data_IF_232753304633
#
_entry.id   IF_232753304633
#
_cell.length_a   1.000
_cell.length_b   1.000
_cell.length_c   1.000
_cell.angle_alpha   90.00
_cell.angle_beta   90.00
_cell.angle_gamma   90.00
#
_symmetry.space_group_name_H-M   'P 1'
#
loop_
_entity.id
_entity.type
_entity.pdbx_description
1 polymer ?
#
# COMPACT_ATOMS: atom_id res chain seq x y z
N UNK A 1 -17.13 4.98 -21.69
CA UNK A 1 -16.22 5.34 -21.37
C UNK A 1 -15.11 4.32 -21.90
N UNK A 2 -13.32 5.48 -22.49
CA UNK A 2 -13.13 4.10 -23.12
C UNK A 2 -11.63 3.77 -21.85
N UNK A 3 -11.25 3.00 -21.65
CA UNK A 3 -10.64 2.81 -20.07
C UNK A 3 -8.63 3.10 -21.18
N UNK A 4 -8.31 3.65 -20.69
CA UNK A 4 -6.97 4.27 -21.15
C UNK A 4 -6.19 4.81 -19.66
N UNK A 5 -5.06 3.47 -19.82
CA UNK A 5 -3.85 3.11 -18.87
C UNK A 5 -2.75 3.92 -19.65
N UNK A 6 -2.21 4.13 -18.75
CA UNK A 6 -0.41 4.94 -19.48
C UNK A 6 0.74 4.99 -18.25
N UNK A 7 1.43 4.08 -18.51
CA UNK A 7 2.69 3.95 -17.58
C UNK A 7 3.64 4.87 -17.89
N UNK A 8 4.61 5.25 -17.12
CA UNK A 8 5.97 5.59 -17.48
C UNK A 8 7.42 4.76 -17.07
N UNK A 9 8.14 4.90 -17.66
CA UNK A 9 9.24 3.53 -17.66
C UNK A 9 10.71 3.96 -18.24
N UNK A 10 11.51 3.44 -17.26
CA UNK A 10 13.10 4.04 -17.98
C UNK A 10 13.62 5.09 -17.67
N UNK A 11 13.02 5.63 -16.28
CA UNK A 11 13.59 6.73 -15.98
C UNK A 11 12.48 8.03 -16.71
N UNK A 12 11.41 8.48 -16.79
CA UNK A 12 10.88 9.16 -17.25
C UNK A 12 10.79 9.30 -19.19
N UNK A 13 11.48 8.48 -19.44
CA UNK A 13 12.24 8.42 -21.02
C UNK A 13 10.84 7.85 -21.67
N UNK A 14 10.54 6.99 -21.53
CA UNK A 14 9.18 5.99 -22.12
C UNK A 14 7.89 6.28 -21.46
N UNK A 15 7.24 6.38 -22.29
CA UNK A 15 5.71 6.71 -22.07
C UNK A 15 4.88 5.48 -22.65
N UNK A 16 4.26 4.46 -21.88
CA UNK A 16 3.59 3.40 -23.24
C UNK A 16 2.17 3.59 -21.98
N UNK A 17 1.49 4.20 -23.50
CA UNK A 17 -0.21 4.33 -23.32
C UNK A 17 -1.18 3.51 -24.16
N UNK A 18 -2.55 2.75 -23.39
CA UNK A 18 -2.55 1.94 -24.18
C UNK A 18 -4.29 2.48 -23.54
N UNK A 19 -5.23 2.61 -24.81
CA UNK A 19 -6.22 3.20 -25.38
C UNK A 19 -7.03 2.62 -26.41
N UNK A 20 -8.37 2.17 -25.95
CA UNK A 20 -9.11 1.72 -27.12
C UNK A 20 -8.73 0.43 -28.09
N UNK A 21 -7.91 -0.29 -27.22
CA UNK A 21 -7.47 -1.81 -27.83
C UNK A 21 -5.75 -1.48 -28.59
N UNK A 22 -5.68 -0.29 -28.63
CA UNK A 22 -4.46 0.11 -28.99
C UNK A 22 -3.49 0.65 -28.37
N UNK A 23 -2.00 0.24 -27.98
CA UNK A 23 -0.92 0.33 -27.80
C UNK A 23 0.22 1.10 -28.70
N UNK A 24 0.63 2.01 -27.82
CA UNK A 24 1.66 2.82 -28.33
C UNK A 24 2.85 3.68 -27.02
N UNK A 25 3.31 4.15 -27.98
CA UNK A 25 4.80 4.54 -26.85
C UNK A 25 5.26 6.17 -27.38
N UNK A 26 5.14 7.11 -26.42
CA UNK A 26 5.98 8.11 -26.60
C UNK A 26 7.57 8.05 -25.81
N UNK A 27 8.48 9.00 -26.06
CA UNK A 27 9.33 8.86 -25.97
C UNK A 27 10.04 10.66 -25.89
N UNK A 28 10.14 10.82 -24.38
CA UNK A 28 10.37 11.91 -23.71
C UNK A 28 8.94 13.12 -24.73
N UNK A 29 7.79 12.28 -24.03
CA UNK A 29 6.28 12.79 -24.55
C UNK A 29 5.93 13.17 -26.16
N UNK A 30 6.80 12.77 -26.75
CA UNK A 30 6.49 12.69 -28.55
C UNK A 30 6.17 11.49 -28.83
N UNK A 31 5.33 11.65 -29.48
CA UNK A 31 5.34 9.85 -30.31
C UNK A 31 6.71 9.10 -30.55
N UNK A 32 6.46 8.17 -30.40
CA UNK A 32 8.00 7.46 -30.50
C UNK A 32 7.16 6.37 -31.46
N UNK A 33 6.43 5.13 -31.36
CA UNK A 33 6.23 3.82 -32.00
C UNK A 33 5.05 3.52 -31.45
N UNK A 34 4.48 2.89 -32.39
CA UNK A 34 3.50 1.81 -32.34
C UNK A 34 3.31 0.54 -31.97
N UNK A 35 2.99 -0.05 -30.93
CA UNK A 35 3.28 -0.89 -30.05
C UNK A 35 1.96 -2.18 -30.34
N UNK A 36 0.71 -1.92 -31.45
CA UNK A 36 0.11 -2.49 -31.52
C UNK A 36 0.56 -3.95 -32.17
N UNK A 37 -0.08 -5.17 -31.77
CA UNK A 37 0.50 -6.07 -31.82
C UNK A 37 1.50 -6.90 -30.72
N UNK A 38 1.89 -6.10 -30.23
CA UNK A 38 3.06 -6.31 -29.29
C UNK A 38 2.38 -6.68 -28.18
N UNK A 39 2.00 -8.47 -28.12
CA UNK A 39 1.24 -8.88 -27.01
C UNK A 39 2.34 -9.11 -25.74
N UNK A 40 3.26 -9.06 -25.63
CA UNK A 40 4.20 -9.22 -24.61
C UNK A 40 4.62 -7.59 -23.72
N UNK A 41 4.05 -6.67 -24.95
CA UNK A 41 4.64 -5.36 -23.85
C UNK A 41 2.75 -5.45 -23.43
N UNK A 42 2.16 -5.62 -23.80
CA UNK A 42 0.17 -5.44 -23.42
C UNK A 42 0.29 -6.44 -22.27
N UNK A 43 1.07 -7.36 -22.26
CA UNK A 43 0.57 -8.41 -21.05
C UNK A 43 1.76 -7.89 -20.04
N UNK A 44 2.89 -7.15 -20.33
CA UNK A 44 3.95 -6.67 -19.07
C UNK A 44 2.68 -5.43 -18.41
N UNK A 45 2.16 -4.13 -19.68
CA UNK A 45 1.43 -3.05 -18.88
C UNK A 45 0.11 -3.44 -18.20
N UNK A 46 -0.16 -4.75 -18.40
CA UNK A 46 -1.70 -5.56 -17.41
C UNK A 46 -1.07 -6.03 -16.14
N UNK A 47 0.30 -6.25 -16.16
CA UNK A 47 0.44 -6.96 -15.29
C UNK A 47 1.24 -6.06 -13.98
N UNK A 48 1.86 -4.59 -14.70
CA UNK A 48 2.53 -3.50 -13.82
C UNK A 48 1.07 -3.21 -13.43
N UNK A 49 0.01 -2.43 -13.45
CA UNK A 49 -1.51 -2.63 -13.22
C UNK A 49 -1.96 -3.23 -12.27
N UNK A 50 -1.86 -4.11 -12.72
CA UNK A 50 -2.40 -5.30 -11.86
C UNK A 50 -1.57 -5.21 -10.02
N UNK A 51 -0.38 -5.34 -10.40
CA UNK A 51 1.08 -5.19 -9.20
C UNK A 51 1.05 -4.11 -8.38
N UNK A 52 0.18 -3.09 -9.12
CA UNK A 52 0.41 -1.93 -8.56
C UNK A 52 -1.03 -1.79 -7.88
N UNK A 53 -2.68 -2.09 -7.85
CA UNK A 53 -3.64 -2.26 -7.33
C UNK A 53 -3.36 -2.91 -6.47
N UNK A 54 -2.79 -4.13 -6.37
CA UNK A 54 -2.12 -5.03 -5.36
C UNK A 54 -1.44 -4.50 -4.39
N UNK A 55 -0.98 -3.62 -4.47
CA UNK A 55 0.12 -3.15 -3.46
C UNK A 55 -0.33 -2.13 -2.83
N UNK A 56 -1.58 -1.50 -3.57
CA UNK A 56 -2.46 0.01 -2.96
C UNK A 56 -3.25 -0.72 -1.89
N UNK A 57 -3.68 -1.89 -2.42
CA UNK A 57 -4.67 -3.00 -1.32
C UNK A 57 -3.86 -3.31 -0.03
N UNK A 58 -2.67 -3.69 -0.02
CA UNK A 58 -1.71 -4.24 0.86
C UNK A 58 -1.31 -3.01 1.74
N UNK A 59 -1.07 -2.09 1.19
CA UNK A 59 -0.66 -1.51 1.95
C UNK A 59 -1.75 -0.29 2.56
N UNK A 60 -3.10 -0.75 2.12
CA UNK A 60 -4.16 0.07 3.14
C UNK A 60 -4.63 -1.24 4.43
N UNK A 61 -4.20 -2.43 4.08
CA UNK A 61 -4.30 -3.11 4.91
C UNK A 61 -3.47 -3.24 5.93
N UNK A 62 -1.91 -2.84 5.42
CA UNK A 62 -0.73 -2.21 6.49
C UNK A 62 -1.49 -0.80 7.44
N UNK A 63 -1.98 -0.18 7.03
CA UNK A 63 -2.27 0.96 7.29
C UNK A 63 -3.30 0.72 8.73
N UNK A 64 -4.08 -0.20 8.27
CA UNK A 64 -5.46 -0.56 9.22
C UNK A 64 -4.64 -1.08 10.48
N UNK A 65 -3.84 -2.07 10.16
CA UNK A 65 -2.76 -3.26 11.04
C UNK A 65 -2.20 -2.41 11.74
N UNK A 66 -1.58 -1.75 11.95
CA UNK A 66 -0.53 -0.65 12.30
C UNK A 66 -1.62 0.25 13.22
N UNK A 67 -2.55 0.75 13.13
CA UNK A 67 -3.89 1.14 14.19
C UNK A 67 -4.42 0.62 14.69
N UNK A 68 -4.40 -0.72 14.69
CA UNK A 68 -4.81 -1.84 15.87
C UNK A 68 -3.65 -1.99 16.43
N UNK A 69 -2.92 -2.39 16.31
CA UNK A 69 -1.54 -2.09 17.03
C UNK A 69 -1.28 -1.15 18.03
N UNK A 70 -1.69 0.03 17.32
CA UNK A 70 -1.30 1.48 18.58
C UNK A 70 -2.39 1.44 19.73
N UNK A 71 -3.17 0.89 19.32
CA UNK A 71 -4.70 0.99 19.98
C UNK A 71 -4.09 -0.15 21.13
N UNK A 72 -4.16 -1.39 20.73
CA UNK A 72 -3.44 -2.51 21.79
C UNK A 72 -2.53 -2.18 22.64
N UNK A 73 -1.20 -1.49 22.02
CA UNK A 73 -0.53 -0.86 22.94
C UNK A 73 -0.92 -0.22 23.97
N UNK A 74 -1.54 1.12 23.63
CA UNK A 74 -1.79 2.00 24.70
C UNK A 74 -2.99 0.96 25.50
N UNK A 75 -3.75 -0.25 25.14
CA UNK A 75 -4.23 -0.89 26.45
C UNK A 75 -3.21 -1.71 27.24
N UNK A 76 -2.52 -2.12 27.02
CA UNK A 76 -1.12 -2.99 27.64
C UNK A 76 -0.76 -1.75 28.36
N UNK A 77 -0.08 -0.53 28.02
CA UNK A 77 -0.04 0.26 28.90
C UNK A 77 -0.60 0.38 30.42
N UNK A 78 -2.23 0.85 29.79
CA UNK A 78 -3.07 1.33 30.88
C UNK A 78 -3.60 -0.15 31.47
N UNK A 79 -3.11 -1.39 31.22
CA UNK A 79 -3.12 -2.63 32.13
C UNK A 79 -2.00 -2.71 32.99
N UNK A 80 -0.24 -2.49 32.68
CA UNK A 80 0.53 -2.46 33.06
C UNK A 80 0.20 -1.77 34.67
N UNK A 81 0.05 -0.39 34.28
CA UNK A 81 0.06 0.22 35.26
C UNK A 81 -1.23 0.18 36.01
N UNK A 82 -2.06 -0.31 35.78
CA UNK A 82 -3.44 -0.81 36.64
C UNK A 82 -3.13 -2.17 37.75
N UNK A 83 -2.10 -2.74 37.09
CA UNK A 83 -1.71 -3.98 38.11
C UNK A 83 -0.65 -3.72 39.12
N UNK A 84 0.44 -2.46 38.42
CA UNK A 84 0.98 -1.53 39.43
C UNK A 84 0.40 -1.29 40.99
N UNK A 85 -0.45 -0.57 40.51
CA UNK A 85 -1.02 0.23 41.31
C UNK A 85 -2.23 -0.82 42.32
N UNK A 86 -2.81 -1.71 42.13
CA UNK A 86 -3.35 -2.76 42.91
C UNK A 86 -2.47 -3.77 43.76
N UNK A 87 -0.92 -4.16 43.08
CA UNK A 87 0.12 -4.44 43.85
C UNK A 87 0.48 -3.62 45.08
N UNK A 88 0.41 -2.29 45.05
CA UNK A 88 0.95 -1.27 45.94
C UNK A 88 -0.13 -1.43 47.40
N UNK A 89 -1.84 -1.25 46.65
CA UNK A 89 -2.32 -1.14 47.58
C UNK A 89 -2.78 -2.19 48.70
N UNK A 90 -2.32 -3.62 47.80
CA UNK A 90 -2.83 -4.69 48.67
C UNK A 90 -1.77 -4.82 49.56
N UNK A 91 -0.49 -4.85 49.26
CA UNK A 91 0.56 -4.16 50.34
C UNK A 91 0.56 -3.13 51.56
N UNK A 92 -0.35 -2.48 50.80
CA UNK A 92 -1.03 -1.30 52.50
C UNK A 92 -1.62 -2.25 53.24
N UNK A 93 -2.62 -2.77 52.66
CA UNK A 93 -3.87 -3.35 53.15
C UNK A 93 -2.85 -4.43 54.41
N UNK A 94 -2.29 -4.86 54.37
CA UNK A 94 -2.00 -6.26 54.50
C UNK A 94 -0.32 -5.61 56.15
N UNK A 95 -0.05 -4.36 55.84
CA UNK A 95 0.56 -3.52 57.29
C UNK A 95 -0.13 -3.09 58.41
N UNK A 96 -1.22 -2.77 58.51
CA UNK A 96 -2.38 -2.44 59.17
C UNK A 96 -2.93 -2.93 59.90
N UNK A 97 -3.00 -4.36 59.92
CA UNK A 97 -3.49 -5.80 60.89
C UNK A 97 -2.31 -6.26 61.68
#
# INVERSE_FOLDING_TARGET
MSEKITHTVGDGKYTIIYEDGRLSALRYGEPWRDLVGDGMVLAMLQEINFLKEQREIDNLQITSLLSEVDHLSREVDLLTVRNKLLSRNTFGQFIFD
#
